data_IF_090289674543
#
_entry.id   IF_090289674543
#
_cell.length_a   1.000
_cell.length_b   1.000
_cell.length_c   1.000
_cell.angle_alpha   90.00
_cell.angle_beta   90.00
_cell.angle_gamma   90.00
#
_symmetry.space_group_name_H-M   'P 1'
#
loop_
_entity.id
_entity.type
_entity.pdbx_description
1 polymer ?
#
# COMPACT_ATOMS: atom_id res chain seq x y z
N UNK A 1 4.36 -27.21 -7.70
CA UNK A 1 2.68 -27.15 -7.55
C UNK A 1 2.00 -26.53 -6.97
N UNK A 2 2.37 -26.23 -5.42
CA UNK A 2 1.63 -25.59 -4.58
C UNK A 2 0.84 -24.05 -4.60
N UNK A 3 1.88 -23.74 -5.01
CA UNK A 3 1.55 -22.07 -5.12
C UNK A 3 0.44 -21.90 -6.47
N UNK A 4 0.56 -22.37 -6.85
CA UNK A 4 -0.42 -22.43 -8.40
C UNK A 4 -1.89 -22.85 -8.46
N UNK A 5 -1.71 -24.36 -7.20
CA UNK A 5 -3.00 -24.26 -6.75
C UNK A 5 -3.84 -23.18 -6.04
N UNK A 6 -3.28 -22.81 -4.97
CA UNK A 6 -3.64 -21.80 -3.54
C UNK A 6 -4.06 -20.38 -5.05
N UNK A 7 -3.69 -19.99 -6.03
CA UNK A 7 -3.87 -18.89 -6.61
C UNK A 7 -5.34 -19.35 -7.88
N UNK A 8 -5.76 -20.39 -8.22
CA UNK A 8 -6.60 -20.51 -8.78
C UNK A 8 -7.63 -20.39 -8.43
N UNK A 9 -8.41 -19.53 -9.22
CA UNK A 9 -9.69 -18.68 -8.68
C UNK A 9 -10.61 -19.90 -8.82
N UNK A 10 -11.70 -19.81 -8.44
CA UNK A 10 -12.96 -21.23 -8.54
C UNK A 10 -13.35 -21.07 -9.83
N UNK A 11 -13.50 -20.27 -10.95
CA UNK A 11 -13.29 -19.59 -11.84
C UNK A 11 -12.75 -20.02 -12.96
N UNK A 12 -12.21 -20.90 -13.40
CA UNK A 12 -11.52 -20.80 -14.32
C UNK A 12 -11.15 -20.34 -15.71
N UNK A 13 -12.46 -19.54 -16.16
CA UNK A 13 -11.93 -18.94 -17.20
C UNK A 13 -11.92 -17.45 -16.63
N UNK A 14 -11.25 -16.96 -15.47
CA UNK A 14 -10.55 -15.58 -15.09
C UNK A 14 -9.18 -15.77 -15.62
N UNK A 15 -8.76 -15.01 -16.63
CA UNK A 15 -7.30 -15.32 -17.29
C UNK A 15 -6.47 -14.90 -15.99
N UNK A 16 -4.74 -15.43 -15.74
CA UNK A 16 -4.06 -15.10 -15.01
C UNK A 16 -3.33 -14.15 -15.81
N UNK A 17 -3.10 -13.41 -16.08
CA UNK A 17 -2.48 -12.11 -17.06
C UNK A 17 -3.40 -11.03 -16.52
N UNK A 18 -4.38 -11.06 -15.71
CA UNK A 18 -4.58 -9.79 -15.01
C UNK A 18 -3.71 -8.84 -14.05
N UNK A 19 -3.67 -7.67 -14.33
CA UNK A 19 -2.59 -6.59 -13.23
C UNK A 19 -3.62 -6.18 -12.77
N UNK A 20 -3.48 -6.50 -11.33
CA UNK A 20 -4.51 -5.73 -10.48
C UNK A 20 -3.58 -4.87 -9.94
N UNK A 21 -4.36 -3.61 -10.03
CA UNK A 21 -4.01 -1.97 -9.80
C UNK A 21 -4.38 -2.05 -8.33
N UNK A 22 -3.35 -1.51 -7.63
CA UNK A 22 -2.79 -0.90 -6.02
C UNK A 22 -3.30 0.66 -5.82
N UNK A 23 -4.31 1.11 -5.90
CA UNK A 23 -4.01 2.85 -5.25
C UNK A 23 -3.51 3.03 -3.74
N UNK A 24 -2.70 4.26 -3.64
CA UNK A 24 -1.68 4.67 -2.27
C UNK A 24 -1.73 5.86 -2.53
N UNK A 25 -1.55 6.35 -1.46
CA UNK A 25 -1.57 7.87 -1.20
C UNK A 25 -0.40 8.20 -0.85
N UNK A 26 0.33 9.34 -1.96
CA UNK A 26 1.42 9.95 -1.63
C UNK A 26 2.81 8.88 -1.49
N UNK A 27 2.72 8.07 -2.50
CA UNK A 27 3.34 6.56 -2.58
C UNK A 27 4.99 6.73 -2.76
N UNK A 28 4.49 7.99 -4.03
CA UNK A 28 6.61 8.75 -4.30
C UNK A 28 7.34 8.85 -3.26
N UNK A 29 6.72 9.42 -2.24
CA UNK A 29 7.97 9.52 -1.50
C UNK A 29 8.19 8.71 -0.08
N UNK A 30 7.38 7.81 0.10
CA UNK A 30 7.62 6.64 1.10
C UNK A 30 7.15 5.13 1.12
N UNK A 31 6.42 5.05 0.14
CA UNK A 31 5.64 3.37 -0.06
C UNK A 31 6.62 2.58 -1.12
N UNK A 32 6.93 3.64 -1.70
CA UNK A 32 7.82 3.11 -3.07
C UNK A 32 9.52 2.73 -2.71
N UNK A 33 9.98 3.23 -2.08
CA UNK A 33 11.17 2.57 -1.28
C UNK A 33 11.13 1.80 -0.94
N UNK A 34 10.08 1.16 0.13
CA UNK A 34 9.81 0.34 1.09
C UNK A 34 9.40 -0.94 0.09
N UNK A 35 8.59 -0.81 -1.25
CA UNK A 35 7.95 -1.69 -2.05
C UNK A 35 9.55 -2.36 -2.40
N UNK A 36 10.25 -1.78 -2.83
CA UNK A 36 11.60 -2.28 -4.02
C UNK A 36 12.50 -3.00 -3.06
N UNK A 37 12.72 -2.67 -1.87
CA UNK A 37 13.41 -3.25 -0.97
C UNK A 37 12.74 -5.15 -0.81
N UNK A 38 11.22 -4.49 -0.30
CA UNK A 38 10.16 -6.12 -0.25
C UNK A 38 10.48 -6.92 -1.55
N UNK A 39 10.07 -6.70 -2.18
CA UNK A 39 9.47 -7.12 -3.65
C UNK A 39 10.32 -7.42 -4.80
N UNK A 40 11.74 -6.96 -4.73
CA UNK A 40 12.93 -7.21 -5.34
C UNK A 40 13.43 -8.61 -4.55
N UNK A 41 12.70 -9.99 -4.92
CA UNK A 41 12.95 -10.72 -3.97
C UNK A 41 13.25 -12.32 -4.80
N UNK A 42 12.98 -13.18 -4.50
CA UNK A 42 13.00 -14.57 -5.39
C UNK A 42 11.58 -14.74 -5.99
N UNK A 43 10.67 -14.28 -5.09
CA UNK A 43 9.38 -14.68 -6.62
C UNK A 43 8.79 -13.68 -6.94
N UNK A 44 9.28 -12.16 -6.92
CA UNK A 44 9.15 -11.56 -7.70
C UNK A 44 10.09 -10.17 -7.64
N UNK A 45 9.70 -9.89 -9.21
CA UNK A 45 10.29 -8.95 -9.79
C UNK A 45 10.17 -7.49 -9.96
N UNK A 46 10.65 -6.57 -9.74
CA UNK A 46 10.02 -5.10 -10.17
C UNK A 46 10.11 -4.35 -11.17
N UNK A 47 9.66 -4.26 -12.02
CA UNK A 47 9.84 -3.59 -13.58
C UNK A 47 10.13 -2.16 -13.43
N UNK A 48 10.44 -1.19 -14.72
CA UNK A 48 10.66 -0.09 -14.43
C UNK A 48 9.58 0.54 -14.13
N UNK A 49 10.07 1.94 -13.03
CA UNK A 49 9.16 2.74 -12.66
C UNK A 49 8.59 3.72 -13.47
N UNK A 50 7.46 3.99 -13.44
CA UNK A 50 6.99 5.36 -13.97
C UNK A 50 6.66 6.62 -13.63
N UNK A 51 7.67 7.49 -13.94
CA UNK A 51 7.55 8.95 -13.09
C UNK A 51 9.14 9.36 -13.78
N UNK A 52 9.27 10.33 -12.46
CA UNK A 52 10.52 10.66 -12.26
C UNK A 52 11.51 9.83 -10.95
N UNK A 53 12.53 10.29 -11.12
CA UNK A 53 13.31 9.69 -9.67
C UNK A 53 12.46 10.60 -8.44
N UNK A 54 12.08 11.35 -8.53
CA UNK A 54 11.66 12.53 -7.29
C UNK A 54 10.24 12.19 -7.19
N UNK A 55 9.61 12.16 -8.29
CA UNK A 55 8.20 11.94 -8.51
C UNK A 55 7.70 10.60 -9.15
N UNK A 56 7.72 9.06 -8.40
CA UNK A 56 7.46 7.88 -8.98
C UNK A 56 5.77 7.73 -9.23
N UNK A 57 5.21 7.59 -10.00
CA UNK A 57 3.57 8.36 -10.28
C UNK A 57 3.55 6.25 -10.31
N UNK A 58 3.71 5.54 -11.06
CA UNK A 58 3.46 4.01 -10.58
C UNK A 58 5.28 3.17 -10.72
N UNK A 59 4.79 1.53 -10.11
CA UNK A 59 5.71 0.87 -9.91
C UNK A 59 4.87 -0.65 -10.10
N UNK A 60 5.36 -1.33 -11.42
CA UNK A 60 4.95 -2.71 -11.80
C UNK A 60 5.73 -3.74 -10.91
N UNK A 61 4.54 -4.77 -10.15
CA UNK A 61 5.65 -6.30 -9.37
C UNK A 61 5.32 -6.85 -10.58
N UNK A 62 5.97 -7.93 -10.93
CA UNK A 62 5.51 -9.35 -11.62
C UNK A 62 6.05 -10.61 -10.46
N UNK A 63 4.90 -11.12 -10.77
CA UNK A 63 5.39 -12.90 -9.64
C UNK A 63 6.04 -13.69 -10.93
N UNK A 64 7.27 -14.21 -10.38
CA UNK A 64 8.13 -14.70 -11.54
C UNK A 64 7.64 -15.77 -12.47
N UNK A 65 6.53 -16.62 -11.48
CA UNK A 65 6.45 -17.74 -12.02
C UNK A 65 5.06 -17.71 -12.42
N UNK A 66 4.00 -16.97 -12.04
CA UNK A 66 2.65 -17.03 -12.41
C UNK A 66 2.21 -15.83 -13.39
N UNK A 67 3.10 -14.99 -13.48
CA UNK A 67 3.12 -13.89 -14.30
C UNK A 67 2.01 -12.67 -13.95
N UNK A 68 1.75 -12.73 -12.53
CA UNK A 68 0.86 -12.16 -12.33
C UNK A 68 1.66 -10.85 -11.93
N UNK A 69 0.49 -9.82 -12.35
CA UNK A 69 1.06 -7.97 -12.22
C UNK A 69 0.40 -7.38 -11.21
N UNK A 70 1.05 -6.79 -9.76
CA UNK A 70 0.87 -5.91 -9.34
C UNK A 70 1.19 -4.60 -9.68
N UNK A 71 0.49 -3.71 -9.58
CA UNK A 71 0.69 -2.18 -10.48
C UNK A 71 -0.15 -1.57 -9.22
N UNK A 72 1.50 -0.53 -8.23
CA UNK A 72 1.24 0.04 -7.39
C UNK A 72 1.47 1.67 -7.95
N UNK A 73 0.12 2.54 -7.73
CA UNK A 73 -0.42 3.77 -8.18
C UNK A 73 -0.53 4.89 -7.10
N UNK A 74 0.28 5.86 -7.46
CA UNK A 74 0.01 7.03 -6.77
C UNK A 74 -1.42 7.79 -7.03
N UNK A 75 -1.86 7.52 -5.63
CA UNK A 75 -3.00 8.23 -6.02
C UNK A 75 -3.17 10.21 -5.99
N UNK A 76 -2.06 10.49 -5.32
CA UNK A 76 -1.97 11.65 -5.44
C UNK A 76 -1.57 12.46 -6.55
N UNK A 77 -0.70 11.51 -7.42
CA UNK A 77 -0.67 11.92 -8.36
C UNK A 77 -1.26 11.64 -9.65
N UNK A 78 -2.28 10.56 -9.75
CA UNK A 78 -3.32 10.45 -10.54
C UNK A 78 -4.73 11.58 -10.42
N UNK A 79 -4.91 11.61 -8.81
CA UNK A 79 -6.41 12.69 -8.47
C UNK A 79 -5.56 14.47 -8.70
N UNK A 80 -4.10 14.69 -8.58
CA UNK A 80 -3.88 15.98 -8.60
C UNK A 80 -3.21 16.34 -7.44
N UNK A 81 -2.61 17.27 -7.40
CA UNK A 81 -2.24 18.07 -5.66
C UNK A 81 -3.91 18.44 -5.02
N UNK A 82 -4.01 17.43 -3.76
CA UNK A 82 -5.03 17.12 -2.94
C UNK A 82 -4.72 16.77 -1.71
N UNK A 83 -5.32 16.90 -0.72
CA UNK A 83 -4.86 15.96 0.15
C UNK A 83 -6.07 15.11 0.29
N UNK A 84 -5.29 13.96 1.03
CA UNK A 84 -6.79 12.65 1.17
C UNK A 84 -7.47 12.73 2.05
N UNK A 85 -7.74 13.87 3.03
CA UNK A 85 -9.48 14.79 3.43
C UNK A 85 -10.07 15.35 1.94
N UNK A 86 -9.18 15.86 1.05
CA UNK A 86 -10.37 16.16 0.20
C UNK A 86 -10.58 15.23 -0.72
N UNK A 87 -9.39 14.19 -1.25
CA UNK A 87 -9.95 13.27 -1.96
C UNK A 87 -11.36 12.31 -1.30
N UNK A 88 -11.39 12.59 0.11
CA UNK A 88 -12.13 11.51 0.60
C UNK A 88 -13.92 12.15 0.71
N UNK A 89 -13.69 13.50 0.75
CA UNK A 89 -14.57 14.33 0.29
C UNK A 89 -15.53 14.81 -0.84
N UNK A 90 -14.44 14.83 -2.09
CA UNK A 90 -15.09 14.84 -3.34
C UNK A 90 -15.43 13.32 -3.67
N UNK A 91 -14.86 12.22 -3.50
CA UNK A 91 -14.96 10.74 -4.29
C UNK A 91 -15.49 9.66 -3.42
N UNK A 92 -15.76 10.09 -2.05
CA UNK A 92 -15.61 9.21 -0.72
C UNK A 92 -17.47 9.09 -0.33
N UNK A 93 -18.07 7.89 0.33
CA UNK A 93 -19.47 8.05 0.58
C UNK A 93 -19.48 8.76 1.95
N UNK A 94 -19.36 9.94 2.46
CA UNK A 94 -20.34 10.48 3.04
C UNK A 94 -19.97 10.83 4.65
N UNK A 95 -18.37 10.18 4.99
CA UNK A 95 -17.99 10.89 6.26
C UNK A 95 -16.91 10.99 6.52
N UNK A 96 -16.54 12.36 6.32
CA UNK A 96 -15.21 13.14 6.51
C UNK A 96 -14.57 12.51 7.47
N UNK A 97 -14.52 10.99 8.05
CA UNK A 97 -13.80 10.55 9.34
C UNK A 97 -12.13 10.08 8.31
N UNK A 98 -11.13 10.24 9.00
CA UNK A 98 -9.90 10.37 8.63
C UNK A 98 -9.32 10.38 10.19
N UNK A 99 -9.27 8.57 10.37
CA UNK A 99 -8.28 8.53 11.63
C UNK A 99 -7.08 8.56 11.83
N UNK A 100 -7.14 9.11 12.63
CA UNK A 100 -5.08 9.31 12.92
C UNK A 100 -4.49 8.03 13.13
N UNK A 101 -3.24 7.55 12.88
CA UNK A 101 -2.26 6.20 13.16
C UNK A 101 -1.52 6.33 14.50
N UNK A 102 -1.57 5.84 15.50
CA UNK A 102 -0.44 6.57 16.75
C UNK A 102 0.90 6.42 16.38
N UNK A 103 1.88 7.39 16.29
CA UNK A 103 3.17 7.28 15.48
C UNK A 103 4.43 6.22 16.51
N UNK A 104 4.48 6.73 17.19
CA UNK A 104 5.08 6.22 18.44
C UNK A 104 5.44 4.67 19.64
N UNK A 105 3.51 4.86 19.40
CA UNK A 105 2.70 4.12 20.56
C UNK A 105 3.36 2.21 19.96
N UNK A 106 3.02 2.43 18.83
CA UNK A 106 3.20 0.44 18.34
C UNK A 106 4.50 0.48 17.93
N UNK A 107 5.61 -0.03 18.24
CA UNK A 107 6.57 -0.52 17.33
C UNK A 107 7.04 -1.63 17.22
N UNK A 108 8.27 -2.18 17.17
CA UNK A 108 8.52 -3.65 17.18
C UNK A 108 9.12 -4.43 18.33
N UNK A 109 8.82 -3.51 19.25
CA UNK A 109 9.27 -4.05 20.76
C UNK A 109 8.23 -4.68 21.31
N UNK A 110 6.87 -3.76 21.01
CA UNK A 110 5.89 -3.77 21.84
C UNK A 110 4.38 -4.14 20.79
N UNK A 111 4.73 -4.24 19.81
CA UNK A 111 3.56 -4.86 18.95
C UNK A 111 2.32 -5.72 19.32
N UNK A 112 2.99 -6.96 19.89
CA UNK A 112 1.91 -7.95 20.33
C UNK A 112 1.46 -7.41 21.90
N UNK A 113 2.14 -6.88 22.51
CA UNK A 113 1.17 -6.12 23.70
C UNK A 113 0.23 -5.39 23.53
N UNK A 114 0.26 -4.29 22.82
CA UNK A 114 -0.05 -3.15 22.05
C UNK A 114 -1.47 -3.66 21.33
N UNK A 115 -1.06 -4.53 20.57
CA UNK A 115 -2.42 -5.03 19.90
C UNK A 115 -3.40 -5.66 20.75
N UNK A 116 -2.87 -6.93 22.51
CA UNK A 116 -3.71 -7.16 22.44
C UNK A 116 -4.47 -6.15 24.05
N UNK A 117 -4.28 -4.67 23.68
CA UNK A 117 -4.88 -4.03 24.81
C UNK A 117 -6.51 -4.24 24.12
N UNK A 118 -7.21 -3.99 25.37
CA UNK A 118 -8.49 -3.60 24.85
C UNK A 118 -8.95 -2.35 24.97
N UNK A 119 -8.05 -1.26 25.46
CA UNK A 119 -8.54 0.18 26.13
C UNK A 119 -7.86 0.77 24.73
N UNK A 120 -8.50 2.53 24.70
CA UNK A 120 -8.54 3.33 23.67
C UNK A 120 -6.98 3.38 23.59
N UNK A 121 -6.51 4.36 22.68
CA UNK A 121 -5.29 5.03 22.66
C UNK A 121 -5.73 6.48 23.08
N UNK A 122 -4.66 7.22 23.58
CA UNK A 122 -4.71 8.30 24.56
C UNK A 122 -4.20 9.26 23.28
N UNK A 123 -5.54 10.31 23.52
CA UNK A 123 -5.05 11.84 22.48
C UNK A 123 -3.59 12.25 21.51
N UNK A 124 -2.84 11.56 22.51
CA UNK A 124 -1.49 12.55 22.92
C UNK A 124 -0.96 11.31 22.04
N UNK A 125 -0.94 9.98 21.90
CA UNK A 125 -0.56 9.00 21.43
C UNK A 125 -0.07 8.96 20.09
N UNK A 126 -1.34 9.99 19.15
CA UNK A 126 -1.58 10.42 17.81
C UNK A 126 -0.58 11.73 17.15
N UNK A 127 0.38 12.00 18.12
CA UNK A 127 1.16 13.30 17.92
C UNK A 127 2.35 12.56 17.82
N UNK A 128 3.27 13.26 16.75
CA UNK A 128 4.42 12.48 16.41
C UNK A 128 5.54 13.53 17.20
N UNK A 129 6.47 13.17 17.53
CA UNK A 129 7.57 13.86 18.49
C UNK A 129 8.58 13.78 17.76
N UNK A 130 8.77 13.34 16.62
CA UNK A 130 9.85 13.60 15.80
C UNK A 130 9.42 14.59 14.74
N UNK A 131 10.51 15.54 15.43
CA UNK A 131 10.61 17.28 15.12
C UNK A 131 10.78 17.62 13.31
#
# INVERSE_FOLDING_TARGET
EQIYQSMKYANENIPFDKCVKVLRWNSSRFDIALLWDALDCELWTVGVPIGDLNNIKSITVTHKKSHMKLQFIDAENLFGPMTLKACVKDYGEKSEHKDVFPYETINSKNQTEVQMKTEPFEYEDFKSQLK
#
